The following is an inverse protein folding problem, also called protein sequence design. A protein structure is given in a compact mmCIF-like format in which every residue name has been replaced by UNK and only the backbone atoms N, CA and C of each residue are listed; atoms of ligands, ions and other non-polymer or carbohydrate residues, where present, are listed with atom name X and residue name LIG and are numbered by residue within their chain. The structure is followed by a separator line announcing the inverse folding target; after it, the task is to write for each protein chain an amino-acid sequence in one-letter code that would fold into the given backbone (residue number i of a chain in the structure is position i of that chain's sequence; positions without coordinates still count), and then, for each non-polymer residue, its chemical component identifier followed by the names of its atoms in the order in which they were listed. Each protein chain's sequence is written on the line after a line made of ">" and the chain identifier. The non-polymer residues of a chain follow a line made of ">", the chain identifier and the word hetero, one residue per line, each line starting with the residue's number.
data_IF_165795621394
#
_entry.id   IF_165795621394
#
_cell.length_a   1.000
_cell.length_b   1.000
_cell.length_c   1.000
_cell.angle_alpha   90.00
_cell.angle_beta   90.00
_cell.angle_gamma   90.00
#
_symmetry.space_group_name_H-M   'P 1'
#
loop_
_entity.id
_entity.type
_entity.pdbx_description
1 polymer ?
#
# COMPACT_ATOMS: atom_id res chain seq x y z
N UNK A 1 -40.86 -36.64 31.11
CA UNK A 1 -40.51 -35.47 30.33
C UNK A 1 -41.04 -34.60 30.59
N UNK A 2 -40.11 -33.59 30.64
CA UNK A 2 -40.77 -31.83 30.74
C UNK A 2 -39.17 -31.32 31.43
N UNK A 3 -38.84 -30.43 30.98
CA UNK A 3 -37.15 -29.95 31.57
C UNK A 3 -36.07 -29.65 30.76
N UNK A 4 -36.35 -29.43 29.64
CA UNK A 4 -35.28 -29.23 28.45
C UNK A 4 -35.51 -28.24 27.66
N UNK A 5 -36.04 -26.47 27.58
CA UNK A 5 -36.23 -25.96 26.91
C UNK A 5 -36.07 -24.12 28.01
N UNK A 6 -34.94 -23.73 28.00
CA UNK A 6 -34.78 -22.09 28.26
C UNK A 6 -33.45 -21.88 28.71
N UNK A 7 -33.00 -21.89 27.39
CA UNK A 7 -31.32 -21.64 26.98
C UNK A 7 -30.67 -21.35 25.74
N UNK A 8 -31.78 -20.86 24.63
CA UNK A 8 -31.78 -20.75 23.02
C UNK A 8 -31.72 -19.10 23.14
N UNK A 9 -32.98 -18.65 23.69
CA UNK A 9 -33.27 -17.11 23.61
C UNK A 9 -32.30 -16.04 24.16
N UNK A 10 -31.65 -15.86 24.55
CA UNK A 10 -30.59 -14.50 24.96
C UNK A 10 -29.54 -14.28 24.61
N UNK A 11 -29.09 -14.78 23.18
CA UNK A 11 -27.96 -14.58 22.39
C UNK A 11 -28.39 -13.66 20.99
N UNK A 12 -29.47 -13.58 20.49
CA UNK A 12 -29.76 -13.42 18.94
C UNK A 12 -31.00 -12.04 19.79
N UNK A 13 -30.62 -11.49 21.22
CA UNK A 13 -31.10 -9.52 21.32
C UNK A 13 -30.13 -8.81 21.78
N UNK A 14 -28.58 -9.14 21.39
CA UNK A 14 -27.99 -8.28 22.19
C UNK A 14 -27.77 -7.41 20.54
N UNK A 15 -27.63 -8.37 19.54
CA UNK A 15 -26.79 -7.31 18.23
C UNK A 15 -27.98 -6.60 17.52
N UNK A 16 -29.48 -7.02 17.83
CA UNK A 16 -30.44 -5.96 17.65
C UNK A 16 -30.15 -4.83 18.29
N UNK A 17 -30.35 -4.95 19.28
CA UNK A 17 -30.51 -3.60 20.66
C UNK A 17 -29.46 -2.94 20.09
N UNK A 18 -28.30 -2.92 19.55
CA UNK A 18 -27.24 -2.13 19.48
C UNK A 18 -27.34 -1.64 17.83
N UNK A 19 -27.99 -2.34 16.78
CA UNK A 19 -28.26 -1.89 15.98
C UNK A 19 -29.00 -0.59 15.76
N UNK A 20 -30.30 -0.99 16.69
CA UNK A 20 -31.25 0.25 16.50
C UNK A 20 -31.27 1.26 17.24
N UNK A 21 -30.02 0.95 18.60
CA UNK A 21 -29.64 2.08 19.59
C UNK A 21 -28.77 3.00 18.67
N UNK A 22 -27.86 2.72 18.16
CA UNK A 22 -26.88 3.43 16.99
C UNK A 22 -28.09 4.33 16.02
N UNK A 23 -29.29 3.75 15.18
CA UNK A 23 -30.18 4.83 14.45
C UNK A 23 -30.82 5.53 14.95
N UNK A 24 -31.02 5.64 16.20
CA UNK A 24 -31.73 6.53 17.68
C UNK A 24 -30.97 7.32 18.09
N UNK A 25 -29.41 7.11 17.77
CA UNK A 25 -28.56 8.17 18.65
C UNK A 25 -27.78 7.93 19.92
N UNK A 26 -28.80 6.30 20.68
CA UNK A 26 -28.29 5.94 21.56
C UNK A 26 -27.11 4.91 21.86
N UNK A 27 -26.33 4.34 20.95
CA UNK A 27 -25.11 4.15 21.07
C UNK A 27 -23.90 4.19 21.79
N UNK A 28 -23.57 3.55 22.76
CA UNK A 28 -22.29 3.77 23.50
C UNK A 28 -21.48 2.80 23.28
N UNK A 29 -20.34 3.63 22.62
CA UNK A 29 -18.96 2.70 22.45
C UNK A 29 -18.46 1.79 23.92
N UNK A 30 -18.37 1.20 23.66
CA UNK A 30 -16.72 0.10 24.38
C UNK A 30 -16.30 1.31 25.32
N UNK A 31 -15.59 1.11 26.68
CA UNK A 31 -14.48 1.98 26.88
C UNK A 31 -13.54 2.33 26.31
N UNK A 32 -13.16 3.42 25.93
CA UNK A 32 -12.09 3.74 24.76
C UNK A 32 -11.90 3.27 23.04
N UNK A 33 -13.32 2.68 23.28
CA UNK A 33 -13.77 2.46 21.73
C UNK A 33 -14.24 3.61 20.92
N UNK A 34 -13.90 3.98 19.85
CA UNK A 34 -14.01 5.26 19.00
C UNK A 34 -15.24 4.43 18.05
N UNK A 35 -16.13 5.35 17.17
CA UNK A 35 -17.24 4.93 16.19
C UNK A 35 -16.92 5.77 15.05
N UNK A 36 -16.88 5.09 14.18
CA UNK A 36 -17.03 5.90 12.94
C UNK A 36 -18.02 5.77 12.02
N UNK A 37 -18.67 6.23 11.21
CA UNK A 37 -19.66 6.03 10.39
C UNK A 37 -19.44 6.71 8.66
N UNK A 38 -18.81 5.84 8.14
CA UNK A 38 -18.86 6.47 6.79
C UNK A 38 -19.64 7.35 6.08
N UNK A 39 -19.06 8.28 5.57
CA UNK A 39 -20.19 9.36 4.99
C UNK A 39 -20.05 9.06 3.25
N UNK A 40 -19.44 8.12 2.93
CA UNK A 40 -19.02 7.69 1.41
C UNK A 40 -19.15 6.42 0.76
N UNK A 41 -19.63 5.66 0.34
CA UNK A 41 -19.56 4.31 -0.02
C UNK A 41 -19.13 4.01 -1.64
N UNK A 42 -18.36 3.29 -2.47
CA UNK A 42 -17.93 3.64 -3.68
C UNK A 42 -18.50 2.06 -4.23
N UNK A 43 -18.82 2.00 -5.04
CA UNK A 43 -19.46 0.60 -6.21
C UNK A 43 -18.16 0.07 -6.00
N UNK A 44 -17.94 -1.05 -5.82
CA UNK A 44 -17.32 -1.80 -6.15
C UNK A 44 -17.65 -3.14 -7.66
N UNK A 45 -17.26 -2.61 -8.30
CA UNK A 45 -17.68 -3.52 -9.54
C UNK A 45 -16.57 -4.94 -9.25
N UNK A 46 -17.46 -6.40 -9.61
CA UNK A 46 -17.20 -7.29 -9.92
C UNK A 46 -16.05 -7.46 -10.75
N UNK A 47 -14.35 -7.82 -10.78
CA UNK A 47 -13.58 -8.40 -11.00
C UNK A 47 -13.30 -9.72 -11.67
N UNK A 48 -13.16 -10.21 -12.92
CA UNK A 48 -13.42 -11.89 -13.01
C UNK A 48 -12.11 -12.01 -12.89
N UNK A 49 -11.78 -14.09 -12.71
CA UNK A 49 -10.49 -13.84 -12.43
C UNK A 49 -9.67 -14.39 -13.74
N UNK A 50 -8.84 -13.73 -13.95
CA UNK A 50 -7.89 -14.54 -14.55
C UNK A 50 -7.73 -15.86 -14.89
N UNK A 51 -7.88 -16.43 -15.78
CA UNK A 51 -8.02 -18.31 -15.51
C UNK A 51 -6.67 -18.74 -16.10
N UNK A 52 -5.81 -17.93 -16.87
CA UNK A 52 -4.79 -18.43 -17.76
C UNK A 52 -3.01 -18.52 -16.55
N UNK A 53 -3.11 -19.70 -15.58
CA UNK A 53 -2.18 -19.51 -14.74
C UNK A 53 -0.38 -19.66 -15.51
N UNK A 54 -0.95 -20.25 -16.97
CA UNK A 54 0.46 -20.53 -17.95
C UNK A 54 0.62 -19.21 -18.66
N UNK A 55 -0.30 -18.06 -18.37
CA UNK A 55 0.12 -17.19 -18.96
C UNK A 55 1.54 -16.17 -18.85
N UNK A 56 2.37 -16.11 -19.39
CA UNK A 56 3.35 -15.01 -19.51
C UNK A 56 2.95 -13.85 -18.96
N UNK A 57 3.89 -14.00 -17.78
CA UNK A 57 3.98 -12.40 -16.64
C UNK A 57 4.66 -11.76 -17.36
N UNK A 58 4.01 -10.05 -17.80
CA UNK A 58 4.92 -9.20 -18.22
C UNK A 58 4.70 -8.06 -17.28
N UNK A 59 3.85 -7.92 -16.25
CA UNK A 59 3.79 -6.92 -15.08
C UNK A 59 3.80 -7.32 -14.16
N UNK A 60 3.90 -6.77 -13.25
CA UNK A 60 4.20 -6.73 -11.87
C UNK A 60 3.98 -5.56 -11.14
N UNK A 61 2.74 -5.36 -10.28
CA UNK A 61 2.29 -4.10 -9.86
C UNK A 61 1.76 -4.88 -8.08
N UNK A 62 2.93 -4.09 -7.61
CA UNK A 62 3.42 -4.58 -5.76
C UNK A 62 2.05 -3.14 -5.03
N UNK A 63 1.14 -2.81 -4.44
CA UNK A 63 0.26 -2.40 -3.62
C UNK A 63 0.40 -2.87 -2.01
N UNK A 64 1.05 -1.90 -1.77
CA UNK A 64 1.28 -1.71 0.09
C UNK A 64 0.64 -0.94 0.51
N UNK A 65 -0.15 -1.01 1.62
CA UNK A 65 -0.86 0.06 2.80
C UNK A 65 0.02 -0.17 3.97
N UNK A 66 0.75 1.43 3.89
CA UNK A 66 1.25 1.30 5.60
C UNK A 66 0.95 0.74 6.41
N UNK A 67 1.17 0.17 6.93
CA UNK A 67 0.60 -0.19 8.11
C UNK A 67 -0.69 -1.02 8.42
N UNK A 68 -1.09 -1.56 7.32
CA UNK A 68 -2.53 -1.93 6.73
C UNK A 68 -2.40 -3.69 7.32
N UNK A 69 -3.06 -3.78 8.50
CA UNK A 69 -3.30 -5.44 8.79
C UNK A 69 -4.76 -5.87 8.86
N UNK A 70 -4.81 -6.82 9.37
CA UNK A 70 -6.29 -7.77 8.51
C UNK A 70 -7.35 -6.97 9.25
N UNK A 71 -7.42 -6.31 10.29
CA UNK A 71 -8.57 -5.61 11.06
C UNK A 71 -8.50 -4.04 10.34
N UNK A 72 -7.61 -3.57 9.97
CA UNK A 72 -7.59 -2.15 9.12
C UNK A 72 -8.87 -2.61 7.87
N UNK A 73 -8.26 -3.94 7.10
CA UNK A 73 -9.47 -4.14 5.73
C UNK A 73 -10.57 -4.58 6.35
N UNK A 74 -10.98 -5.43 7.42
CA UNK A 74 -12.36 -5.27 7.83
C UNK A 74 -12.80 -4.09 8.51
N UNK A 75 -12.34 -3.42 8.95
CA UNK A 75 -12.54 -2.05 8.94
C UNK A 75 -13.21 -0.94 7.63
N UNK A 76 -12.70 -1.10 6.73
CA UNK A 76 -13.53 -0.92 5.79
C UNK A 76 -13.71 -1.63 4.74
N UNK A 77 -13.88 -2.53 4.94
CA UNK A 77 -14.71 -3.64 4.42
C UNK A 77 -15.96 -3.10 4.98
N UNK A 78 -16.38 -3.18 6.29
CA UNK A 78 -17.59 -2.76 7.16
C UNK A 78 -17.91 -1.30 7.00
N UNK A 79 -16.82 -0.49 6.38
CA UNK A 79 -17.51 0.57 6.10
C UNK A 79 -17.97 0.97 4.59
N UNK A 80 -17.74 0.17 3.85
CA UNK A 80 -18.68 0.25 2.13
C UNK A 80 -18.98 -1.01 2.10
N UNK A 81 -20.10 -1.23 2.81
CA UNK A 81 -21.18 -2.23 2.45
C UNK A 81 -20.78 -3.78 2.26
N UNK A 82 -19.51 -4.15 3.47
CA UNK A 82 -19.19 -5.24 3.27
C UNK A 82 -18.21 -5.63 1.87
N UNK A 83 -17.73 -4.78 1.35
CA UNK A 83 -17.77 -4.84 -0.32
C UNK A 83 -16.16 -4.30 -0.63
N UNK A 84 -15.52 -4.88 -0.65
CA UNK A 84 -13.64 -4.30 -1.07
C UNK A 84 -13.10 -4.19 -2.30
N UNK A 85 -12.31 -4.07 -3.28
CA UNK A 85 -11.65 -4.67 -4.31
C UNK A 85 -10.97 -5.69 -4.01
N UNK A 86 -9.91 -5.28 -3.07
CA UNK A 86 -8.96 -6.59 -2.83
C UNK A 86 -9.77 -7.67 -2.25
N UNK A 87 -11.04 -7.53 -1.79
CA UNK A 87 -11.68 -8.78 -1.23
C UNK A 87 -11.50 -10.19 -2.30
N UNK A 88 -11.86 -9.47 -3.80
CA UNK A 88 -11.63 -10.60 -4.93
C UNK A 88 -10.58 -10.93 -5.34
N UNK A 89 -9.72 -10.66 -4.72
CA UNK A 89 -8.27 -11.45 -4.82
C UNK A 89 -8.49 -12.78 -4.72
N UNK A 90 -8.35 -13.53 -5.39
CA UNK A 90 -8.33 -15.40 -5.07
C UNK A 90 -7.77 -16.07 -4.13
N UNK A 91 -6.18 -15.46 -4.23
CA UNK A 91 -5.22 -16.15 -3.24
C UNK A 91 -5.02 -15.44 -2.17
N UNK A 92 -5.02 -16.05 -0.91
CA UNK A 92 -4.29 -15.04 0.38
C UNK A 92 -3.18 -15.61 1.17
N UNK A 93 -2.47 -15.23 1.84
CA UNK A 93 -1.21 -15.45 2.36
C UNK A 93 -1.38 -14.29 3.27
N UNK A 94 -0.13 -15.07 4.55
CA UNK A 94 0.26 -13.90 5.73
C UNK A 94 1.61 -13.73 5.40
N UNK A 95 2.29 -12.79 6.00
CA UNK A 95 3.73 -12.24 5.76
C UNK A 95 3.67 -12.33 7.46
N UNK A 96 5.33 -12.29 7.91
CA UNK A 96 6.18 -11.85 8.98
C UNK A 96 6.61 -10.68 8.27
N UNK A 97 6.80 -9.89 9.26
CA UNK A 97 7.31 -8.28 8.90
C UNK A 97 8.45 -7.89 10.18
N UNK A 98 8.78 -8.80 10.76
CA UNK A 98 10.36 -8.15 11.58
C UNK A 98 11.05 -8.09 11.02
N UNK A 99 11.92 -6.96 11.44
CA UNK A 99 13.26 -6.14 11.27
C UNK A 99 14.42 -7.48 11.71
N UNK A 100 15.66 -6.64 11.14
CA UNK A 100 16.85 -8.07 11.34
C UNK A 100 16.95 -7.68 12.54
N UNK A 101 17.10 -6.66 13.00
CA UNK A 101 17.32 -6.40 14.79
C UNK A 101 16.71 -5.97 15.62
N UNK A 102 15.00 -6.53 15.20
CA UNK A 102 13.76 -5.71 16.20
C UNK A 102 12.93 -6.95 16.35
N UNK A 103 12.20 -6.82 17.16
CA UNK A 103 10.93 -7.56 17.26
C UNK A 103 10.19 -7.06 15.97
N UNK A 104 9.67 -6.15 16.04
CA UNK A 104 8.77 -5.03 15.44
C UNK A 104 9.46 -3.92 14.62
N UNK A 105 9.23 -4.53 12.91
CA UNK A 105 10.00 -4.04 12.22
C UNK A 105 9.60 -1.98 11.82
N UNK A 106 10.33 -1.03 11.32
CA UNK A 106 9.35 -0.08 10.76
C UNK A 106 9.45 0.08 9.19
N UNK A 107 8.67 0.87 8.45
CA UNK A 107 8.58 1.11 7.24
C UNK A 107 9.49 1.02 6.28
N UNK A 108 10.42 1.08 6.85
CA UNK A 108 12.44 1.13 6.09
C UNK A 108 12.60 -0.15 6.20
N UNK A 109 12.73 -0.84 7.12
CA UNK A 109 13.25 -2.29 7.05
C UNK A 109 11.99 -3.04 6.69
N UNK A 110 10.77 -2.92 6.74
CA UNK A 110 9.84 -3.52 5.99
C UNK A 110 9.42 -3.87 4.53
N UNK A 111 9.90 -2.10 4.12
CA UNK A 111 9.83 -1.83 2.65
C UNK A 111 10.82 -2.42 2.20
N UNK A 112 12.43 -2.66 2.69
CA UNK A 112 13.55 -3.04 2.66
C UNK A 112 13.59 -4.44 2.13
N UNK A 113 12.96 -5.38 2.90
CA UNK A 113 12.62 -6.90 2.59
C UNK A 113 11.56 -6.86 1.67
N UNK A 114 10.82 -6.69 1.57
CA UNK A 114 9.61 -6.43 -0.10
C UNK A 114 10.49 -6.20 -0.98
N UNK A 115 11.71 -5.30 -1.16
CA UNK A 115 12.07 -4.41 -2.33
C UNK A 115 13.33 -5.49 -2.40
N UNK A 116 13.96 -5.97 -1.59
CA UNK A 116 15.51 -6.43 -1.91
C UNK A 116 15.65 -8.22 -1.56
N UNK A 117 14.65 -8.71 -1.10
CA UNK A 117 14.49 -9.72 -0.35
C UNK A 117 15.54 -10.41 0.93
N UNK A 118 16.10 -9.45 1.11
CA UNK A 118 16.62 -9.65 2.71
C UNK A 118 16.17 -8.26 3.95
N UNK A 119 15.75 -9.17 4.98
CA UNK A 119 15.60 -8.43 6.35
C UNK A 119 16.85 -7.18 6.95
N UNK A 120 16.12 -5.75 6.67
CA UNK A 120 17.96 -4.90 6.97
C UNK A 120 17.46 -4.56 8.39
N UNK A 121 17.99 -3.71 8.83
CA UNK A 121 18.07 -3.24 10.26
C UNK A 121 16.81 -2.00 10.90
N UNK A 122 16.03 -1.84 11.77
CA UNK A 122 15.21 -1.24 11.62
C UNK A 122 15.84 0.51 11.36
N UNK A 123 14.81 1.31 10.46
CA UNK A 123 15.36 2.36 10.17
C UNK A 123 16.38 2.64 9.01
N UNK A 124 16.77 1.72 8.29
CA UNK A 124 17.74 1.22 7.34
C UNK A 124 17.23 0.62 5.86
N UNK A 125 17.10 1.27 4.81
CA UNK A 125 17.14 1.95 3.30
C UNK A 125 17.75 0.93 2.67
N UNK A 126 17.50 -0.75 2.16
CA UNK A 126 17.45 -1.45 1.29
C UNK A 126 19.35 -1.52 1.07
N UNK A 127 19.79 -1.49 2.39
CA UNK A 127 21.60 -1.64 2.63
C UNK A 127 21.59 -2.72 3.77
N UNK A 128 22.76 -3.58 3.63
CA UNK A 128 23.26 -4.45 4.68
C UNK A 128 23.73 -3.93 6.47
N UNK A 129 24.08 -4.63 6.82
CA UNK A 129 24.64 -3.88 8.59
C UNK A 129 25.61 -2.47 8.28
N UNK A 130 26.95 -3.02 7.04
CA UNK A 130 27.98 -2.36 7.01
C UNK A 130 27.43 -1.39 5.73
N UNK A 131 26.30 -0.79 5.06
CA UNK A 131 25.98 -0.02 4.51
C UNK A 131 25.88 -0.25 2.95
N UNK A 132 26.34 -1.71 2.71
CA UNK A 132 26.35 -2.10 1.29
C UNK A 132 25.18 -2.33 0.63
N UNK A 133 24.89 -1.52 -0.56
CA UNK A 133 23.47 -2.08 -1.07
C UNK A 133 22.99 -3.09 -1.52
N UNK A 134 21.97 -3.04 -1.07
CA UNK A 134 21.24 -4.45 -1.43
C UNK A 134 20.37 -3.94 -2.85
N UNK A 135 20.94 -5.08 -3.83
CA UNK A 135 19.41 -4.62 -5.23
C UNK A 135 18.07 -4.67 -5.11
N UNK A 136 17.30 -3.77 -5.49
CA UNK A 136 15.98 -3.42 -5.31
C UNK A 136 15.21 -4.44 -6.62
N UNK A 137 14.32 -4.97 -6.79
CA UNK A 137 13.38 -5.93 -7.67
C UNK A 137 13.00 -4.70 -8.52
N UNK A 138 13.34 -3.25 -8.33
CA UNK A 138 13.01 -1.97 -9.30
C UNK A 138 14.61 -1.67 -10.40
N UNK A 139 15.57 -1.77 -9.54
CA UNK A 139 16.60 -1.71 -10.28
C UNK A 139 17.20 -3.17 -10.94
N UNK A 140 16.48 -4.35 -10.83
CA UNK A 140 16.88 -5.87 -11.15
C UNK A 140 15.89 -5.38 -12.50
N UNK A 141 14.70 -5.49 -12.64
CA UNK A 141 13.95 -5.42 -13.43
C UNK A 141 14.20 -4.40 -14.58
N UNK A 142 14.62 -2.55 -14.15
CA UNK A 142 15.05 -1.81 -14.69
C UNK A 142 16.14 -2.26 -15.60
N UNK A 143 17.14 -2.81 -15.00
CA UNK A 143 18.43 -3.56 -15.44
C UNK A 143 18.32 -4.43 -16.65
N UNK A 144 16.98 -5.37 -16.26
CA UNK A 144 16.65 -6.16 -17.28
C UNK A 144 16.02 -5.23 -18.58
N UNK A 145 16.26 -4.08 -18.69
CA UNK A 145 14.75 -3.13 -19.28
C UNK A 145 14.03 -3.48 -19.23
N UNK A 146 13.01 -3.41 -18.41
CA UNK A 146 11.46 -3.25 -17.81
C UNK A 146 11.27 -1.84 -17.57
N UNK A 147 10.39 -1.32 -17.82
CA UNK A 147 9.56 -0.16 -17.01
C UNK A 147 9.38 -0.38 -15.63
N UNK A 148 9.56 1.16 -15.07
CA UNK A 148 9.46 0.78 -13.62
C UNK A 148 9.09 2.33 -12.68
N UNK A 149 8.41 2.42 -11.78
CA UNK A 149 7.33 3.13 -11.38
C UNK A 149 6.92 3.37 -9.69
N UNK A 150 7.06 4.55 -8.96
CA UNK A 150 6.82 4.46 -7.42
C UNK A 150 5.43 5.59 -7.33
N UNK A 151 4.61 4.92 -6.96
CA UNK A 151 3.42 6.24 -6.34
C UNK A 151 3.38 5.85 -5.14
N UNK A 152 3.30 7.24 -4.39
CA UNK A 152 3.15 7.21 -3.04
C UNK A 152 1.86 8.44 -2.29
N UNK A 153 1.48 7.76 -1.54
CA UNK A 153 0.38 9.56 -1.31
C UNK A 153 1.05 9.94 -0.08
N UNK A 154 2.39 10.17 0.13
CA UNK A 154 3.08 11.02 0.93
C UNK A 154 4.41 11.30 0.01
N UNK A 155 5.30 11.67 1.55
CA UNK A 155 6.79 12.21 0.40
C UNK A 155 7.17 10.87 -0.46
N UNK A 156 7.54 11.14 -1.51
CA UNK A 156 8.09 10.08 -2.33
C UNK A 156 9.48 9.95 -2.19
N UNK A 157 10.49 10.42 -1.30
CA UNK A 157 11.27 10.37 -0.03
C UNK A 157 11.12 9.35 1.18
N UNK A 158 9.56 8.84 1.45
CA UNK A 158 9.67 8.54 2.34
C UNK A 158 9.80 7.15 2.47
N UNK A 159 10.05 6.23 3.81
CA UNK A 159 10.81 5.19 3.75
C UNK A 159 9.86 3.88 2.86
N UNK A 160 8.85 3.88 2.68
CA UNK A 160 8.88 2.87 1.83
C UNK A 160 9.08 2.75 0.36
N UNK A 161 8.67 4.06 -0.15
CA UNK A 161 9.07 4.29 -1.46
C UNK A 161 10.83 4.44 -2.10
N UNK A 162 10.98 4.81 -0.82
CA UNK A 162 12.91 5.00 -0.79
C UNK A 162 13.32 3.55 -1.20
N UNK A 163 12.74 2.68 -0.01
CA UNK A 163 12.95 1.29 0.35
C UNK A 163 13.39 0.29 -1.52
N UNK A 164 12.67 0.84 -2.39
CA UNK A 164 12.58 0.59 -3.99
C UNK A 164 13.72 1.36 -4.96
N UNK A 165 14.18 2.18 -4.54
CA UNK A 165 15.63 2.66 -5.24
C UNK A 165 16.56 3.44 -4.56
N UNK A 166 16.49 3.65 -3.30
CA UNK A 166 17.73 4.48 -2.32
C UNK A 166 18.16 3.03 -1.44
N UNK A 167 19.51 3.52 -1.04
CA UNK A 167 20.41 2.78 0.32
C UNK A 167 21.11 3.73 1.13
N UNK A 168 20.20 3.52 2.06
CA UNK A 168 20.87 4.29 3.06
C UNK A 168 20.74 3.84 4.46
N UNK A 169 22.02 4.38 5.41
CA UNK A 169 21.74 4.15 7.04
C UNK A 169 20.35 4.28 7.47
N UNK A 170 20.15 5.56 7.39
CA UNK A 170 18.98 5.95 8.26
C UNK A 170 17.53 6.32 6.86
N UNK A 171 16.49 6.00 7.26
CA UNK A 171 15.19 6.64 6.63
C UNK A 171 14.78 8.42 6.64
N UNK A 172 15.80 8.54 7.87
CA UNK A 172 15.86 10.54 7.86
C UNK A 172 16.94 11.02 6.66
N UNK A 173 17.47 10.52 5.82
CA UNK A 173 18.21 10.75 5.25
C UNK A 173 17.43 11.28 4.28
N UNK A 174 16.89 12.09 3.85
CA UNK A 174 15.53 12.50 2.70
C UNK A 174 16.42 13.20 1.65
N UNK A 175 17.60 14.48 1.92
CA UNK A 175 17.94 15.04 0.61
C UNK A 175 19.41 13.54 0.03
N UNK A 176 19.87 12.87 0.74
CA UNK A 176 20.42 11.94 0.23
C UNK A 176 19.46 10.63 -0.40
N UNK A 177 18.50 9.86 -0.41
CA UNK A 177 16.84 9.31 -0.46
C UNK A 177 17.26 9.99 -1.93
N UNK A 178 16.31 11.63 -2.02
CA UNK A 178 16.01 12.29 -3.38
C UNK A 178 17.15 12.09 -4.00
N UNK A 179 18.72 11.92 -3.99
CA UNK A 179 19.47 12.18 -4.97
C UNK A 179 19.93 10.62 -5.73
N UNK A 180 18.98 9.30 -5.43
CA UNK A 180 18.69 8.34 -5.53
C UNK A 180 17.11 8.82 -6.59
N UNK A 181 16.70 9.13 -6.78
CA UNK A 181 15.71 9.66 -7.81
C UNK A 181 16.58 10.01 -8.95
N UNK A 182 17.54 10.52 -9.39
CA UNK A 182 18.02 11.18 -10.16
C UNK A 182 18.52 9.85 -11.07
N UNK A 183 17.73 8.69 -11.20
CA UNK A 183 18.28 7.28 -11.86
C UNK A 183 17.88 7.38 -13.39
N UNK A 184 18.69 6.39 -13.82
CA UNK A 184 18.33 5.69 -15.13
C UNK A 184 17.33 4.52 -14.78
N UNK A 185 17.41 4.09 -13.45
CA UNK A 185 16.26 2.99 -13.15
C UNK A 185 15.02 3.25 -12.81
N UNK A 186 14.47 4.33 -13.06
CA UNK A 186 13.27 4.78 -13.10
C UNK A 186 13.02 5.95 -14.20
N UNK A 187 11.33 5.28 -14.22
CA UNK A 187 10.74 5.80 -15.68
C UNK A 187 9.44 6.95 -15.12
N UNK A 188 8.90 6.61 -13.68
CA UNK A 188 7.82 7.47 -13.40
C UNK A 188 7.61 7.56 -12.09
N UNK A 189 7.52 8.28 -11.04
CA UNK A 189 7.50 8.76 -9.64
C UNK A 189 6.39 9.80 -9.43
N UNK A 190 5.83 9.47 -8.52
CA UNK A 190 4.66 10.71 -7.88
C UNK A 190 4.58 10.60 -6.51
N UNK A 191 4.53 11.44 -6.30
CA UNK A 191 4.16 11.65 -4.15
C UNK A 191 4.38 13.43 -3.82
N UNK A 192 4.72 13.50 -3.19
CA UNK A 192 4.78 14.59 -2.15
C UNK A 192 6.33 15.11 -2.23
N UNK A 193 6.77 15.86 -1.29
CA UNK A 193 8.03 15.90 -0.80
C UNK A 193 8.84 17.00 -1.82
N UNK A 194 8.50 17.90 -2.61
CA UNK A 194 9.50 18.86 -3.38
C UNK A 194 10.45 19.72 -2.94
N UNK A 195 10.83 19.71 -1.46
CA UNK A 195 11.28 20.73 -0.67
C UNK A 195 12.85 19.79 -0.70
N UNK A 196 12.61 17.98 -0.25
CA UNK A 196 13.44 17.33 -0.52
C UNK A 196 15.10 17.27 -1.56
N UNK A 197 14.02 17.62 -3.00
CA UNK A 197 14.53 17.89 -3.91
C UNK A 197 15.25 19.84 -4.47
N UNK A 198 13.76 20.17 -4.36
CA UNK A 198 13.85 21.71 -4.02
C UNK A 198 15.08 23.04 -3.12
N UNK A 199 14.39 22.51 -2.22
CA UNK A 199 14.70 23.06 -0.91
C UNK A 199 16.23 22.68 0.12
N UNK A 200 17.27 22.22 -0.93
CA UNK A 200 18.22 21.41 -0.19
C UNK A 200 19.07 22.12 0.54
N UNK A 201 19.64 21.91 1.51
CA UNK A 201 21.01 22.71 2.29
C UNK A 201 21.75 23.36 1.40
N UNK A 202 22.16 22.30 0.81
CA UNK A 202 23.22 22.82 -0.21
C UNK A 202 23.10 24.22 -1.51
N UNK A 203 21.46 24.41 -1.62
CA UNK A 203 20.82 25.83 -2.09
C UNK A 203 20.99 25.11 -3.57
N UNK A 204 21.31 23.53 -3.97
CA UNK A 204 21.06 23.11 -5.40
C UNK A 204 19.88 22.18 -5.64
N UNK A 205 19.22 22.80 -6.91
CA UNK A 205 18.12 21.54 -6.74
C UNK A 205 18.20 20.85 -7.60
N UNK A 206 17.77 19.77 -7.38
CA UNK A 206 17.82 18.65 -8.52
C UNK A 206 17.39 18.43 -9.84
N UNK A 207 16.37 18.86 -10.16
CA UNK A 207 15.01 19.30 -11.16
C UNK A 207 15.92 19.49 -12.16
N UNK A 208 17.15 20.44 -12.51
CA UNK A 208 18.03 20.39 -13.77
C UNK A 208 18.62 18.47 -13.92
N UNK A 209 18.97 18.02 -13.05
CA UNK A 209 19.49 16.76 -13.12
C UNK A 209 17.81 15.49 -13.38
N UNK A 210 17.12 15.97 -12.80
CA UNK A 210 15.87 14.86 -13.48
C UNK A 210 15.39 14.93 -15.21
N UNK A 211 15.54 16.36 -15.39
CA UNK A 211 15.08 17.06 -16.93
C UNK A 211 16.39 16.54 -17.63
N UNK A 212 17.72 16.46 -17.30
CA UNK A 212 19.05 15.78 -17.82
C UNK A 212 18.46 14.25 -18.10
N UNK A 213 17.63 13.68 -17.12
CA UNK A 213 17.41 12.36 -17.31
C UNK A 213 16.37 11.65 -17.93
N UNK A 214 15.65 12.98 -18.66
CA UNK A 214 14.56 13.23 -19.74
C UNK A 214 13.45 13.06 -18.65
N UNK A 215 13.08 13.43 -17.45
CA UNK A 215 12.12 13.71 -16.74
C UNK A 215 10.93 14.40 -16.85
N UNK A 216 10.08 14.73 -17.12
CA UNK A 216 9.00 15.93 -17.06
C UNK A 216 8.53 15.93 -15.62
N UNK A 217 9.17 17.34 -15.57
CA UNK A 217 8.82 17.96 -13.81
C UNK A 217 6.84 17.79 -13.90
N UNK A 218 6.12 17.44 -13.41
CA UNK A 218 4.96 17.81 -12.93
C UNK A 218 4.44 18.25 -11.70
N UNK A 219 3.66 19.11 -10.99
CA UNK A 219 2.78 19.59 -9.60
C UNK A 219 1.20 19.49 -9.53
N UNK A 220 0.62 19.11 -10.58
CA UNK A 220 -0.69 18.72 -10.37
C UNK A 220 -1.20 18.24 -11.35
N UNK A 221 -2.70 17.28 -11.25
CA UNK A 221 -2.98 16.28 -11.59
C UNK A 221 -3.76 16.45 -13.00
N UNK A 222 -3.42 17.66 -13.43
CA UNK A 222 -4.38 18.24 -14.63
C UNK A 222 -3.08 17.96 -15.40
N UNK A 223 -1.99 18.36 -15.14
CA UNK A 223 -0.53 18.66 -15.65
C UNK A 223 -0.39 16.69 -16.12
N UNK A 224 -0.47 16.04 -14.86
CA UNK A 224 -0.13 14.72 -14.86
C UNK A 224 -1.26 13.89 -15.84
N UNK A 225 -2.48 14.40 -16.06
CA UNK A 225 -3.57 13.97 -16.67
C UNK A 225 -3.15 13.83 -18.38
N UNK A 226 -2.92 15.25 -18.49
CA UNK A 226 -2.41 15.81 -20.24
C UNK A 226 -0.94 15.24 -20.53
N UNK A 227 -0.20 14.20 -20.03
CA UNK A 227 1.19 13.77 -20.46
C UNK A 227 0.60 12.30 -21.09
N UNK A 228 1.11 12.43 -21.83
CA UNK A 228 0.76 10.93 -23.06
C UNK A 228 1.53 10.01 -23.10
N UNK A 229 3.08 10.27 -22.81
CA UNK A 229 4.67 9.44 -22.58
C UNK A 229 5.17 9.82 -22.01
N UNK A 230 6.76 9.35 -21.78
CA UNK A 230 8.08 9.80 -21.61
C UNK A 230 8.25 9.39 -19.51
N UNK A 231 9.45 9.99 -19.70
CA UNK A 231 9.68 10.06 -17.74
C UNK A 231 9.20 11.01 -17.18
N UNK A 232 8.37 10.79 -15.88
CA UNK A 232 7.63 11.40 -15.24
C UNK A 232 8.41 11.84 -13.98
N UNK A 233 7.98 12.96 -13.00
CA UNK A 233 9.01 13.60 -11.77
C UNK A 233 7.98 14.25 -10.88
N UNK A 234 6.55 13.28 -10.38
CA UNK A 234 5.46 14.13 -10.41
C UNK A 234 5.57 14.30 -8.57
N UNK A 235 5.75 15.69 -8.51
CA UNK A 235 5.76 16.40 -7.16
C UNK A 235 4.43 17.18 -6.42
N UNK A 236 3.49 17.00 -5.64
CA UNK A 236 1.90 17.29 -5.53
C UNK A 236 1.96 17.91 -4.19
N UNK A 237 3.14 17.92 -3.53
CA UNK A 237 2.98 18.95 -2.64
C UNK A 237 4.24 18.86 -1.80
N UNK A 238 4.73 20.60 -1.54
CA UNK A 238 6.06 20.36 -0.77
C UNK A 238 6.62 19.79 0.00
N UNK A 239 5.86 19.29 1.42
CA UNK A 239 5.93 18.05 2.19
C UNK A 239 5.47 16.99 1.55
N UNK A 240 4.43 16.32 2.81
CA UNK A 240 3.75 14.95 2.66
C UNK A 240 2.72 15.42 2.08
N UNK A 241 1.24 14.86 1.10
CA UNK A 241 0.33 15.31 0.59
C UNK A 241 -0.79 14.81 1.90
N UNK A 242 -1.71 16.04 2.16
CA UNK A 242 -2.57 16.05 2.94
C UNK A 242 -3.07 14.64 3.36
N UNK A 243 -3.86 13.97 4.23
CA UNK A 243 -4.65 12.88 4.50
C UNK A 243 -5.92 12.91 3.90
N UNK A 244 -6.57 11.85 3.33
CA UNK A 244 -7.75 11.74 2.44
C UNK A 244 -8.76 12.32 3.46
N UNK A 245 -9.88 12.53 3.03
CA UNK A 245 -10.32 13.39 1.58
C UNK A 245 -9.54 14.33 1.19
N UNK A 246 -8.74 15.47 1.62
CA UNK A 246 -8.37 16.89 1.77
C UNK A 246 -7.16 16.42 0.48
N UNK A 247 -6.15 15.83 0.08
CA UNK A 247 -5.77 15.44 -1.04
C UNK A 247 -6.23 14.79 -2.15
N UNK A 248 -7.50 14.94 -2.26
CA UNK A 248 -8.33 14.42 -3.57
C UNK A 248 -7.80 13.47 -4.15
N UNK A 249 -8.21 13.33 -5.15
CA UNK A 249 -8.04 11.41 -6.13
C UNK A 249 -6.99 11.57 -6.07
N UNK A 250 -5.56 11.87 -5.68
CA UNK A 250 -4.45 11.58 -6.18
C UNK A 250 -4.02 10.41 -6.35
N UNK A 251 -4.13 9.34 -5.17
CA UNK A 251 -3.58 8.36 -5.16
C UNK A 251 -4.46 7.02 -6.59
N UNK A 252 -5.56 7.41 -6.78
CA UNK A 252 -6.12 6.63 -7.77
C UNK A 252 -5.94 7.11 -9.17
N UNK A 253 -6.08 8.76 -9.09
CA UNK A 253 -5.65 8.97 -10.93
C UNK A 253 -4.05 9.31 -11.06
N UNK A 254 -3.26 9.00 -10.18
CA UNK A 254 -1.63 9.12 -10.39
C UNK A 254 -1.55 7.51 -10.34
N UNK A 255 -2.32 6.23 -9.99
CA UNK A 255 -1.89 4.64 -9.91
C UNK A 255 -1.92 4.45 -11.23
N UNK A 256 -3.78 5.30 -12.02
CA UNK A 256 -3.87 5.41 -13.37
C UNK A 256 -2.96 5.60 -14.37
N UNK A 257 -2.58 7.08 -13.82
CA UNK A 257 -1.81 7.70 -14.80
C UNK A 257 -0.33 6.69 -15.08
N UNK A 258 0.03 6.30 -14.02
CA UNK A 258 1.33 5.30 -13.76
C UNK A 258 1.69 4.47 -14.65
N UNK A 259 0.33 3.51 -14.64
CA UNK A 259 -0.23 2.53 -15.55
C UNK A 259 -0.21 2.36 -17.23
N UNK A 260 -0.38 3.66 -17.14
CA UNK A 260 -0.75 4.12 -18.73
C UNK A 260 0.33 4.73 -19.16
N UNK A 261 1.40 5.34 -18.65
CA UNK A 261 2.81 5.48 -19.32
C UNK A 261 3.63 4.33 -19.41
N UNK A 262 3.62 3.43 -18.56
CA UNK A 262 4.83 2.46 -17.43
C UNK A 262 4.07 1.22 -18.70
N UNK A 263 2.52 1.05 -19.12
CA UNK A 263 2.28 -0.40 -19.74
C UNK A 263 2.40 0.04 -21.66
N UNK A 264 3.00 1.21 -22.05
CA UNK A 264 3.81 1.80 -23.55
C UNK A 264 5.26 1.01 -23.71
N UNK A 265 5.77 0.34 -22.72
CA UNK A 265 6.90 -0.60 -22.98
C UNK A 265 6.17 -1.88 -23.31
N UNK A 266 7.65 -2.41 -24.54
CA UNK A 266 7.10 -3.96 -24.82
C UNK A 266 7.29 -5.07 -24.16
N UNK A 267 8.44 -4.63 -23.06
CA UNK A 267 8.57 -5.67 -22.34
C UNK A 267 8.16 -5.72 -20.87
N UNK A 268 7.13 -4.27 -20.51
CA UNK A 268 6.11 -4.58 -19.65
C UNK A 268 7.11 -4.11 -18.12
N UNK A 269 6.22 -3.93 -17.12
CA UNK A 269 6.83 -2.52 -16.02
C UNK A 269 6.95 -3.53 -14.50
N UNK A 270 7.66 -2.85 -13.68
CA UNK A 270 7.49 -2.88 -12.06
C UNK A 270 6.66 -1.65 -12.34
N UNK A 271 6.02 -1.86 -11.05
CA UNK A 271 5.00 -0.45 -10.48
C UNK A 271 4.97 -0.74 -8.74
N UNK A 272 5.54 0.13 -8.23
CA UNK A 272 5.00 -0.06 -6.32
C UNK A 272 3.89 1.56 -6.32
N UNK A 273 2.74 1.06 -5.35
CA UNK A 273 1.96 2.35 -5.10
C UNK A 273 1.73 1.92 -3.51
N UNK A 274 1.87 2.93 -3.23
CA UNK A 274 1.70 2.99 -1.43
C UNK A 274 0.82 3.50 -0.88
N UNK A 275 -0.88 3.24 0.01
CA UNK A 275 -1.77 3.96 0.66
C UNK A 275 -0.93 4.33 1.85
N UNK A 276 -0.47 5.33 1.84
CA UNK A 276 0.81 5.60 2.62
C UNK A 276 0.41 6.19 4.51
N UNK A 277 -1.07 6.98 4.72
CA UNK A 277 -1.15 7.59 5.71
C UNK A 277 -2.10 6.34 6.42
N UNK A 278 -2.34 5.55 6.11
CA UNK A 278 -3.00 4.62 7.16
C UNK A 278 -2.29 4.27 8.48
N UNK A 279 -1.01 4.15 8.05
CA UNK A 279 0.30 4.00 9.02
C UNK A 279 0.13 5.20 10.52
N UNK A 280 -0.21 6.22 9.58
CA UNK A 280 -0.18 7.57 10.40
C UNK A 280 -1.80 7.89 10.95
N UNK A 281 -2.12 7.85 10.41
CA UNK A 281 -3.79 7.74 10.97
C UNK A 281 -3.56 6.53 12.22
N UNK A 282 -3.45 5.28 11.92
CA UNK A 282 -3.25 4.04 13.17
C UNK A 282 -2.37 4.58 14.05
N UNK A 283 -1.58 5.46 13.88
CA UNK A 283 -0.30 5.78 14.99
C UNK A 283 -1.12 6.86 16.00
N UNK A 284 -1.60 7.80 15.19
CA UNK A 284 -2.58 8.86 15.68
C UNK A 284 -3.96 8.08 16.51
N UNK A 285 -4.47 7.06 16.80
CA UNK A 285 -5.65 6.00 16.78
C UNK A 285 -6.79 6.67 16.36
N UNK A 286 -6.75 7.11 14.81
CA UNK A 286 -7.92 8.07 14.45
C UNK A 286 -8.08 7.02 13.71
N UNK A 287 -10.11 6.00 14.17
CA UNK A 287 -10.18 5.41 13.31
C UNK A 287 -11.04 6.03 11.98
N UNK A 288 -11.63 7.02 11.96
CA UNK A 288 -12.22 7.85 10.66
C UNK A 288 -10.95 8.04 9.55
N UNK A 289 -9.94 8.23 10.08
CA UNK A 289 -9.10 8.30 9.22
C UNK A 289 -8.18 7.36 8.53
N UNK A 290 -7.91 6.37 9.64
CA UNK A 290 -7.30 5.01 9.29
C UNK A 290 -8.39 4.44 8.12
N UNK A 291 -9.66 4.18 8.63
CA UNK A 291 -10.87 3.75 7.47
C UNK A 291 -10.43 4.77 5.91
N UNK A 292 -10.56 5.88 5.87
CA UNK A 292 -11.22 6.55 4.72
C UNK A 292 -9.57 6.58 4.17
N UNK A 293 -8.39 6.13 4.58
CA UNK A 293 -7.29 6.06 4.31
C UNK A 293 -7.45 4.37 3.14
N UNK A 294 -7.67 3.19 4.26
CA UNK A 294 -7.99 2.23 3.40
C UNK A 294 -8.87 2.41 2.04
N UNK A 295 -9.91 2.68 2.56
CA UNK A 295 -11.37 3.18 1.11
C UNK A 295 -9.92 4.23 0.49
N UNK A 296 -9.17 4.75 0.37
CA UNK A 296 -8.64 4.91 -0.79
C UNK A 296 -7.87 4.13 -1.62
N UNK A 297 -7.09 3.53 -0.29
CA UNK A 297 -6.05 2.52 -1.38
C UNK A 297 -7.19 1.46 -1.94
N UNK A 298 -7.90 0.74 -1.52
CA UNK A 298 -8.43 0.03 -2.34
C UNK A 298 -9.51 0.38 -3.68
N UNK A 299 -9.67 2.01 -3.40
CA UNK A 299 -10.47 2.62 -4.88
C UNK A 299 -9.12 2.48 -5.85
N UNK A 300 -7.90 2.75 -5.69
CA UNK A 300 -6.28 2.84 -6.45
C UNK A 300 -6.24 0.96 -6.32
N UNK A 301 -6.30 0.02 -5.38
CA UNK A 301 -6.46 -1.27 -6.19
C UNK A 301 -7.49 -1.98 -6.69
N UNK A 302 -8.97 -0.87 -6.58
CA UNK A 302 -9.67 -1.45 -8.12
C UNK A 302 -9.66 -1.31 -9.62
N UNK A 303 -8.99 0.48 -9.43
CA UNK A 303 -8.20 0.16 -10.86
C UNK A 303 -7.04 -0.67 -11.21
N UNK A 304 -6.67 -0.76 -10.52
CA UNK A 304 -4.65 -2.07 -10.97
C UNK A 304 -5.53 -3.05 -11.38
N UNK A 305 -6.47 -4.04 -10.73
CA UNK A 305 -7.78 -5.09 -10.80
C UNK A 305 -8.30 -4.67 -12.29
N UNK A 306 -9.01 -3.62 -12.59
CA UNK A 306 -9.72 -3.41 -13.96
C UNK A 306 -8.69 -3.46 -15.25
N UNK A 307 -7.02 -3.57 -14.87
CA UNK A 307 -6.13 -2.86 -15.80
C UNK A 307 -5.71 -4.47 -16.09
N UNK A 308 -5.35 -5.13 -14.78
CA UNK A 308 -5.13 -6.72 -14.79
C UNK A 308 -5.71 -7.30 -15.51
N UNK A 309 -7.34 -7.21 -15.55
CA UNK A 309 -8.11 -8.23 -15.46
C UNK A 309 -8.70 -8.24 -17.23
N UNK A 310 -8.10 -6.83 -17.93
CA UNK A 310 -8.54 -6.58 -19.37
C UNK A 310 -6.50 -6.65 -20.03
N UNK A 311 -5.95 -6.89 -19.48
CA UNK A 311 -4.54 -7.13 -19.77
C UNK A 311 -4.44 -8.29 -19.66
N UNK A 312 -4.65 -9.20 -18.62
CA UNK A 312 -4.53 -11.12 -18.58
C UNK A 312 -2.66 -11.41 -18.59
N UNK A 313 -1.71 -10.20 -18.18
CA UNK A 313 -0.36 -10.60 -18.47
C UNK A 313 0.31 -10.16 -16.76
N UNK A 314 -0.59 -9.62 -15.89
CA UNK A 314 -0.21 -8.81 -14.79
C UNK A 314 -0.42 -9.31 -13.38
N UNK A 315 0.46 -9.77 -12.92
CA UNK A 315 0.24 -10.29 -11.75
C UNK A 315 0.30 -9.00 -10.57
N UNK A 316 -1.27 -8.44 -9.83
CA UNK A 316 -1.25 -7.42 -8.49
C UNK A 316 -0.81 -8.24 -7.24
N UNK A 317 -0.59 -7.83 -6.42
CA UNK A 317 0.04 -8.28 -4.87
C UNK A 317 -0.20 -6.98 -4.43
N UNK A 318 -1.25 -7.07 -3.49
CA UNK A 318 -1.34 -6.39 -1.92
C UNK A 318 -1.11 -6.92 -0.72
N UNK A 319 -0.20 -5.98 -0.28
CA UNK A 319 0.15 -6.11 1.27
C UNK A 319 0.40 -4.93 2.05
N UNK A 320 0.87 -5.41 3.48
CA UNK A 320 1.36 -4.25 4.20
C UNK A 320 2.52 -4.71 4.52
N UNK A 321 3.77 -3.36 4.62
CA UNK A 321 5.13 -3.71 4.99
C UNK A 321 4.92 -4.18 7.01
N UNK A 322 4.19 -3.45 8.07
CA UNK A 322 3.68 -3.70 8.94
C UNK A 322 1.99 -3.81 9.64
N UNK A 323 1.48 -3.94 10.50
CA UNK A 323 0.47 -3.77 11.28
C UNK A 323 0.74 -2.58 12.08
N UNK A 324 -0.05 -1.37 12.41
CA UNK A 324 -0.29 -0.31 13.22
C UNK A 324 -1.12 -0.21 14.16
N UNK A 325 -1.30 0.10 15.37
CA UNK A 325 -1.86 0.71 16.51
C UNK A 325 -2.91 -0.33 16.64
N UNK A 326 -2.29 -1.70 16.40
CA UNK A 326 -2.96 -3.64 17.12
C UNK A 326 -4.42 -2.62 17.13
N UNK A 327 -5.22 -2.47 15.93
CA UNK A 327 -6.63 -2.03 15.72
C UNK A 327 -7.76 -3.69 15.70
N UNK A 328 -8.35 -3.60 16.81
CA UNK A 328 -9.05 -4.20 17.12
C UNK A 328 -10.72 -3.33 16.16
N UNK A 329 -11.31 -4.34 15.70
CA UNK A 329 -12.89 -4.10 15.49
C UNK A 329 -13.98 -4.90 16.51
N UNK A 330 -14.38 -4.01 16.98
CA UNK A 330 -15.50 -4.77 18.06
C UNK A 330 -16.66 -4.60 17.97
N UNK A 331 -17.34 -3.49 17.43
CA UNK A 331 -18.63 -3.85 16.83
C UNK A 331 -18.58 -3.33 15.23
N UNK A 332 -20.22 -3.03 14.88
CA UNK A 332 -20.58 -2.48 13.20
C UNK A 332 -21.79 -2.92 12.90
N UNK A 333 -22.34 -2.05 12.03
CA UNK A 333 -23.20 -2.08 11.11
C UNK A 333 -22.79 -2.26 9.63
N UNK A 334 -22.70 -3.19 8.99
CA UNK A 334 -22.50 -3.47 7.35
C UNK A 334 -23.09 -2.55 6.66
N UNK A 335 -24.63 -2.33 6.92
CA UNK A 335 -25.50 -1.38 5.78
C UNK A 335 -24.78 0.06 6.17
N UNK A 336 -25.01 0.35 6.83
CA UNK A 336 -24.80 1.80 7.43
C UNK A 336 -23.25 2.28 7.47
N UNK A 337 -22.43 1.15 7.64
CA UNK A 337 -20.87 1.47 6.99
C UNK A 337 -20.69 1.91 8.51
N UNK A 338 -20.96 1.81 9.91
CA UNK A 338 -20.66 1.78 11.25
C UNK A 338 -19.80 0.81 11.51
N UNK A 339 -18.75 1.35 12.11
CA UNK A 339 -17.66 0.52 13.22
C UNK A 339 -17.42 1.34 14.28
N UNK A 340 -16.78 0.20 14.81
CA UNK A 340 -16.34 0.63 16.24
C UNK A 340 -15.19 -0.17 16.76
N UNK A 341 -13.77 0.60 16.55
CA UNK A 341 -12.87 0.29 16.64
C UNK A 341 -11.83 0.70 17.81
N UNK A 342 -10.69 0.08 18.16
CA UNK A 342 -9.88 -0.10 19.51
C UNK A 342 -8.60 -0.17 19.45
N UNK A 343 -7.96 1.02 19.74
CA UNK A 343 -6.47 0.76 19.60
C UNK A 343 -5.59 0.52 20.71
N UNK A 344 -4.93 -0.56 21.01
CA UNK A 344 -4.07 -0.97 21.74
C UNK A 344 -2.49 -0.81 21.74
N UNK A 345 -2.24 0.48 20.92
CA UNK A 345 -0.83 1.21 21.04
C UNK A 345 -0.98 2.15 19.82
N UNK A 346 0.11 2.83 20.18
CA UNK A 346 0.09 4.22 19.10
C UNK A 346 1.50 4.07 18.31
N UNK A 347 1.27 2.42 18.06
CA UNK A 347 3.01 2.34 17.45
C UNK A 347 2.67 0.77 16.94
N UNK A 348 3.56 0.57 15.82
CA UNK A 348 3.40 -0.72 15.22
C UNK A 348 3.51 -2.04 16.17
N UNK A 349 2.49 -3.30 15.26
CA UNK A 349 2.48 -4.01 15.81
C UNK A 349 3.02 -5.44 15.44
N UNK A 350 3.33 -6.74 15.91
CA UNK A 350 4.42 -7.69 15.44
C UNK A 350 3.42 -8.91 14.85
N UNK A 351 2.21 -8.51 14.48
CA UNK A 351 1.12 -9.62 13.81
C UNK A 351 1.15 -9.58 12.60
N UNK A 352 0.98 -10.72 12.15
CA UNK A 352 1.12 -11.09 10.45
C UNK A 352 0.30 -9.70 9.99
N UNK A 353 0.75 -9.33 8.72
CA UNK A 353 0.02 -8.86 7.88
C UNK A 353 -0.50 -9.83 6.18
N UNK A 354 -1.95 -9.07 5.69
CA UNK A 354 -2.43 -9.97 4.95
C UNK A 354 -1.54 -9.69 3.37
N UNK A 355 -1.77 -11.16 2.53
CA UNK A 355 -1.40 -10.85 1.81
C UNK A 355 -2.08 -10.92 0.54
N UNK A 356 -2.84 -10.19 -0.46
CA UNK A 356 -3.73 -10.70 -1.65
C UNK A 356 -3.20 -10.69 -3.12
N UNK A 357 -3.62 -11.89 -3.45
CA UNK A 357 -2.76 -11.52 -4.94
C UNK A 357 -4.01 -12.20 -6.17
N UNK A 358 -3.63 -11.25 -7.25
CA UNK A 358 -4.68 -11.51 -8.89
C UNK A 358 -3.78 -11.84 -9.68
N UNK A 359 -4.32 -12.28 -10.67
CA UNK A 359 -3.44 -12.31 -11.94
C UNK A 359 -2.79 -13.90 -12.03
N UNK A 360 -1.81 -14.11 -13.39
CA UNK A 360 -1.14 -14.94 -13.43
C UNK A 360 0.17 -15.25 -12.02
N UNK A 361 0.35 -16.38 -12.10
CA UNK A 361 1.18 -16.73 -10.68
C UNK A 361 0.79 -16.48 -9.34
N UNK A 362 -0.41 -16.05 -9.28
CA UNK A 362 -0.81 -15.27 -7.84
C UNK A 362 -0.80 -16.61 -6.94
N UNK A 363 -1.01 -17.80 -7.04
CA UNK A 363 -1.55 -18.92 -6.40
C UNK A 363 -0.06 -18.99 -5.77
N UNK A 364 1.36 -18.37 -5.77
CA UNK A 364 2.66 -18.44 -4.91
C UNK A 364 2.52 -17.82 -4.01
N UNK A 365 1.36 -17.08 -4.05
CA UNK A 365 1.40 -15.98 -2.33
C UNK A 365 0.56 -16.48 -1.32
N UNK A 366 0.25 -17.90 -1.50
CA UNK A 366 -1.02 -18.43 -0.15
C UNK A 366 0.11 -18.95 0.87
N UNK A 367 -0.46 -19.02 1.66
CA UNK A 367 0.25 -19.87 3.09
C UNK A 367 0.95 -18.30 4.17
N UNK A 368 1.87 -18.79 5.31
CA UNK A 368 2.49 -17.91 6.00
C UNK A 368 4.16 -17.81 5.45
N UNK A 369 4.51 -16.95 5.11
CA UNK A 369 5.83 -16.96 4.96
C UNK A 369 6.88 -15.50 5.51
N UNK A 370 7.93 -15.20 5.43
CA UNK A 370 8.54 -14.01 5.15
C UNK A 370 8.26 -12.98 4.77
N UNK A 371 8.36 -11.64 4.74
CA UNK A 371 8.34 -10.47 3.81
C UNK A 371 9.39 -10.51 2.62
N UNK A 372 10.22 -10.81 2.90
CA UNK A 372 11.47 -11.04 1.66
C UNK A 372 11.29 -12.35 1.17
N UNK A 373 10.28 -13.12 1.37
CA UNK A 373 9.73 -13.78 0.31
C UNK A 373 8.98 -13.36 -0.50
N UNK A 374 7.92 -12.27 -0.58
CA UNK A 374 7.48 -11.78 -1.93
C UNK A 374 8.23 -11.30 -2.99
N UNK A 375 9.57 -10.90 -2.79
CA UNK A 375 10.89 -10.25 -3.79
C UNK A 375 10.96 -11.87 -4.72
N UNK A 376 11.06 -12.77 -3.66
CA UNK A 376 12.00 -14.03 -4.77
C UNK A 376 10.69 -14.21 -5.48
N UNK A 377 9.48 -14.18 -5.00
CA UNK A 377 8.26 -14.36 -5.92
C UNK A 377 8.25 -13.95 -7.00
N UNK A 378 8.34 -12.53 -6.87
CA UNK A 378 7.91 -11.28 -7.71
C UNK A 378 9.55 -11.19 -8.84
N UNK A 379 10.75 -12.12 -8.22
CA UNK A 379 11.75 -12.60 -9.11
C UNK A 379 11.32 -13.72 -10.10
N UNK A 380 10.53 -14.72 -9.75
CA UNK A 380 10.35 -15.76 -10.02
C UNK A 380 9.41 -15.34 -11.27
N UNK A 381 7.87 -14.57 -10.99
CA UNK A 381 7.44 -14.03 -12.16
C UNK A 381 7.72 -13.35 -12.96
N UNK A 382 8.72 -13.12 -13.03
CA UNK A 382 9.59 -12.13 -14.24
C UNK A 382 10.41 -13.21 -14.49
N UNK A 383 10.55 -14.17 -14.10
CA UNK A 383 11.20 -15.14 -14.88
C UNK A 383 13.47 -14.99 -14.44
N UNK A 384 13.32 -14.13 -13.41
CA UNK A 384 14.61 -13.56 -13.36
C UNK A 384 15.08 -14.88 -12.03
N UNK A 385 16.80 -14.31 -12.39
CA UNK A 385 17.73 -15.33 -11.33
C UNK A 385 17.29 -14.87 -10.04
N UNK A 386 17.70 -15.48 -9.11
CA UNK A 386 18.26 -14.26 -7.59
C UNK A 386 19.21 -14.27 -7.69
N UNK A 387 19.51 -12.81 -7.22
CA UNK A 387 21.11 -12.01 -6.87
C UNK A 387 21.94 -12.32 -6.17
#
# INVERSE_FOLDING_TARGET
>A
MKNILWAIGLFLTVSAFGQQAYLDGNYKPEEGGQVYVTKNQYIVKDIKPVRNDDAKIRNVILMIGDGMGVSHVFAAMTANNNRLYMEQMPYVGFSKTSAKNNYRTDSAAGGSALATGKKTNYGTISADKNGVADPTILEIASGKGFATGLVAACKITHATPAAFIAHVSRRSQYEDIAAFFVSDSLDVFLGGGSDDFNKRKSGKSLYPALEAKGFQIVENLDKLASLKKGKVAGFFAEGHLEAYPARGEFLVESTKKAMELLNQDDKGFFLMVEGSQIDWAAHDNNLGTTIEETLDFDRAVGEVLKFAEQDGHTLVIVTADHETGGLSVINGDLEHGMVEGKFSTGGHSAVLVPVFAYGPGAENFSGIYENSAIFEKMMQAFGFKLP
#
